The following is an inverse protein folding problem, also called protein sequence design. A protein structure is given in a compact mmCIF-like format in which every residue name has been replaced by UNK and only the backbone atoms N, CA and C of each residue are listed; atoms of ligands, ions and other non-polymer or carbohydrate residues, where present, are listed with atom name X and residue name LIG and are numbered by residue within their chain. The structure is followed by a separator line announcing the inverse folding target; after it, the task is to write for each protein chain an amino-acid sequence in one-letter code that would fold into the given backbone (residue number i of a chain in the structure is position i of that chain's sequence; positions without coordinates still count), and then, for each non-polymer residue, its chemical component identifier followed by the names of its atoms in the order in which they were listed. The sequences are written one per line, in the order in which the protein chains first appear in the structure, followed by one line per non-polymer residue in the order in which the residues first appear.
data_IF_136762261049
#
_entry.id   IF_136762261049
#
_cell.length_a   1.000
_cell.length_b   1.000
_cell.length_c   1.000
_cell.angle_alpha   90.00
_cell.angle_beta   90.00
_cell.angle_gamma   90.00
#
_symmetry.space_group_name_H-M   'P 1'
#
loop_
_entity.id
_entity.type
_entity.pdbx_description
1 polymer ?
#
# COMPACT_ATOMS: atom_id res chain seq x y z
N UNK A 1 13.94 7.39 41.97
CA UNK A 1 14.64 6.42 41.10
C UNK A 1 13.61 6.57 39.87
N UNK A 2 14.53 6.75 39.14
CA UNK A 2 13.94 7.14 37.89
C UNK A 2 13.84 5.93 36.74
N UNK A 3 12.78 5.02 37.02
CA UNK A 3 12.81 3.92 36.02
C UNK A 3 11.83 3.99 34.91
N UNK A 4 12.96 4.95 34.08
CA UNK A 4 12.62 5.16 32.67
C UNK A 4 12.76 3.98 32.02
N UNK A 5 12.32 2.50 31.94
CA UNK A 5 12.33 1.98 31.14
C UNK A 5 11.69 2.15 30.12
N UNK A 6 11.33 2.96 29.07
CA UNK A 6 11.14 2.70 28.08
C UNK A 6 11.11 1.77 27.08
N UNK A 7 9.98 0.97 27.77
CA UNK A 7 9.95 -0.12 26.30
C UNK A 7 9.88 -0.35 25.10
N UNK A 8 11.19 0.54 24.43
CA UNK A 8 11.46 0.45 23.09
C UNK A 8 10.68 -1.29 22.40
N UNK A 9 9.92 -1.70 23.03
CA UNK A 9 9.84 -3.65 22.16
C UNK A 9 8.92 -3.43 21.67
N UNK A 10 8.21 -2.31 21.46
CA UNK A 10 6.56 -2.59 20.98
C UNK A 10 6.32 -1.19 19.73
N UNK A 11 7.41 -0.81 19.20
CA UNK A 11 7.46 -0.28 17.90
C UNK A 11 7.81 -0.45 16.71
N UNK A 12 7.27 -1.49 16.09
CA UNK A 12 7.27 -2.39 14.90
C UNK A 12 6.67 -2.07 13.89
N UNK A 13 7.03 -2.07 12.33
CA UNK A 13 6.43 -1.87 11.60
C UNK A 13 4.70 -2.85 11.52
N UNK A 14 4.36 -3.54 12.83
CA UNK A 14 3.22 -4.26 12.35
C UNK A 14 3.07 -4.59 13.90
N UNK A 15 3.13 -3.57 15.10
CA UNK A 15 2.45 -4.03 16.26
C UNK A 15 0.94 -3.48 16.55
N UNK A 16 0.41 -2.90 15.10
CA UNK A 16 -1.32 -3.01 15.54
C UNK A 16 -2.06 -3.38 14.16
N UNK A 17 -3.14 -3.73 14.53
CA UNK A 17 -4.10 -3.78 13.78
C UNK A 17 -4.52 -2.46 12.29
N UNK A 18 -4.20 -1.50 12.56
CA UNK A 18 -4.44 -0.35 11.78
C UNK A 18 -2.80 -0.32 10.97
N UNK A 19 -1.85 -0.44 11.37
CA UNK A 19 -0.34 -0.64 10.83
C UNK A 19 -0.61 -1.69 9.49
N UNK A 20 -0.86 -3.20 10.22
CA UNK A 20 -0.89 -4.49 9.68
C UNK A 20 -2.29 -4.19 8.39
N UNK A 21 -3.53 -3.63 9.05
CA UNK A 21 -4.38 -2.89 7.40
C UNK A 21 -3.83 -2.11 6.48
N UNK A 22 -2.95 -0.81 6.92
CA UNK A 22 -2.05 -0.21 6.05
C UNK A 22 -1.05 -0.84 5.10
N UNK A 23 0.12 -2.12 6.08
CA UNK A 23 0.58 -3.00 4.94
C UNK A 23 -0.29 -3.65 4.24
N UNK A 24 -0.77 -4.45 4.45
CA UNK A 24 -1.84 -5.03 3.55
C UNK A 24 -2.65 -4.43 2.41
N UNK A 25 -3.12 -3.27 2.23
CA UNK A 25 -3.36 -2.26 1.63
C UNK A 25 -2.39 -1.94 0.40
N UNK A 26 -0.98 -1.64 1.24
CA UNK A 26 0.13 -1.46 0.30
C UNK A 26 0.48 -2.39 -0.86
N UNK A 27 0.37 -4.10 -0.33
CA UNK A 27 0.83 -4.72 -0.99
C UNK A 27 -0.50 -5.35 -1.89
N UNK A 28 -1.87 -5.05 -1.62
CA UNK A 28 -2.92 -4.82 -2.62
C UNK A 28 -2.89 -3.81 -3.95
N UNK A 29 -2.62 -2.68 -3.33
CA UNK A 29 -2.65 -1.66 -4.47
C UNK A 29 -1.27 -2.13 -5.57
N UNK A 30 -0.46 -2.83 -4.96
CA UNK A 30 0.93 -3.19 -5.68
C UNK A 30 0.11 -3.94 -6.95
N UNK A 31 -0.55 -4.85 -6.52
CA UNK A 31 -0.39 -6.27 -6.84
C UNK A 31 -1.79 -5.87 -8.12
N UNK A 32 -2.58 -4.68 -7.65
CA UNK A 32 -3.50 -4.28 -8.84
C UNK A 32 -2.64 -3.62 -9.64
N UNK A 33 -1.66 -2.84 -9.38
CA UNK A 33 -1.29 -1.62 -10.07
C UNK A 33 -0.37 -2.47 -11.19
N UNK A 34 0.24 -3.47 -10.89
CA UNK A 34 1.08 -4.80 -11.71
C UNK A 34 -0.09 -5.38 -12.76
N UNK A 35 -1.22 -5.74 -12.60
CA UNK A 35 -2.27 -6.50 -13.31
C UNK A 35 -2.48 -5.39 -14.25
N UNK A 36 -3.34 -4.49 -13.73
CA UNK A 36 -3.48 -3.14 -14.77
C UNK A 36 -2.78 -2.80 -15.75
N UNK A 37 -1.60 -2.76 -15.67
CA UNK A 37 0.19 -2.52 -16.17
C UNK A 37 0.28 -3.86 -17.17
N UNK A 38 -0.15 -5.02 -16.68
CA UNK A 38 -0.03 -5.96 -17.84
C UNK A 38 -0.81 -5.98 -18.41
N UNK A 39 -2.06 -5.67 -17.98
CA UNK A 39 -3.35 -6.08 -19.27
C UNK A 39 -3.55 -4.88 -20.26
N UNK A 40 -3.03 -3.50 -20.28
CA UNK A 40 -2.40 -2.20 -20.81
C UNK A 40 -1.63 -3.05 -21.90
N UNK A 41 -0.64 -3.52 -20.99
CA UNK A 41 0.28 -3.64 -22.30
C UNK A 41 0.06 -4.93 -22.73
N UNK A 42 -0.66 -5.80 -22.77
CA UNK A 42 -1.15 -7.01 -23.99
C UNK A 42 -2.12 -6.10 -24.50
N UNK A 43 -2.74 -5.13 -24.54
CA UNK A 43 -3.83 -4.69 -25.64
C UNK A 43 -5.32 -4.90 -25.08
N UNK A 44 -5.50 -5.85 -23.61
CA UNK A 44 -6.47 -6.49 -23.37
C UNK A 44 -8.04 -5.05 -23.23
N UNK A 45 -9.02 -5.60 -23.45
CA UNK A 45 -10.32 -5.20 -23.03
C UNK A 45 -10.95 -5.27 -21.80
N UNK A 46 -10.57 -4.07 -21.13
CA UNK A 46 -11.87 -4.30 -19.68
C UNK A 46 -13.05 -3.19 -19.36
N UNK A 47 -13.20 -3.91 -18.81
CA UNK A 47 -15.22 -2.83 -18.71
C UNK A 47 -15.33 -2.52 -20.06
N UNK A 48 -15.78 -3.32 -21.01
CA UNK A 48 -15.74 -2.67 -22.78
C UNK A 48 -14.78 -1.48 -23.42
N UNK A 49 -14.18 -0.78 -22.34
CA UNK A 49 -12.85 -0.27 -23.14
C UNK A 49 -11.02 -0.76 -22.90
N UNK A 50 -10.71 -0.37 -24.40
CA UNK A 50 -9.67 -1.16 -24.83
C UNK A 50 -8.71 -0.51 -23.79
N UNK A 51 -8.08 -1.56 -23.18
CA UNK A 51 -6.82 -1.15 -22.43
C UNK A 51 -5.34 -0.95 -23.49
N UNK A 52 -4.65 -0.01 -23.22
CA UNK A 52 -3.60 0.29 -23.91
C UNK A 52 -2.81 0.52 -23.17
N UNK A 53 -1.66 0.84 -23.45
CA UNK A 53 -0.13 0.88 -22.85
C UNK A 53 -0.13 2.20 -22.36
N UNK A 54 -0.55 2.90 -22.84
CA UNK A 54 -0.55 4.24 -21.99
C UNK A 54 -1.87 4.30 -20.59
N UNK A 55 -2.81 3.74 -20.81
CA UNK A 55 -3.94 4.08 -20.16
C UNK A 55 -3.31 2.48 -19.11
N UNK A 56 -3.15 2.05 -19.38
CA UNK A 56 -2.29 0.95 -18.36
C UNK A 56 -0.79 1.34 -17.62
N UNK A 57 -0.02 2.04 -18.26
CA UNK A 57 0.94 2.59 -17.49
C UNK A 57 0.46 4.02 -16.61
N UNK A 58 -0.25 4.16 -16.96
CA UNK A 58 -1.35 5.52 -15.83
C UNK A 58 -1.85 5.00 -14.48
N UNK A 59 -2.51 3.65 -15.19
CA UNK A 59 -2.95 2.93 -14.09
C UNK A 59 -1.63 2.40 -13.11
N UNK A 60 -0.82 1.52 -13.82
CA UNK A 60 0.11 1.13 -12.77
C UNK A 60 0.87 2.47 -12.26
N UNK A 61 1.34 3.75 -12.45
CA UNK A 61 1.73 4.95 -11.98
C UNK A 61 0.66 5.42 -10.66
N UNK A 62 -0.66 5.56 -10.85
CA UNK A 62 -1.16 6.06 -10.22
C UNK A 62 -1.72 4.90 -8.72
N UNK A 63 -1.60 3.57 -9.23
CA UNK A 63 -2.14 2.44 -7.80
C UNK A 63 -1.09 2.07 -7.25
N UNK A 64 0.09 2.47 -7.95
CA UNK A 64 1.54 2.04 -7.63
C UNK A 64 1.90 3.33 -6.41
N UNK A 65 1.70 4.42 -6.87
CA UNK A 65 1.24 6.03 -5.70
C UNK A 65 0.82 5.41 -4.45
N UNK A 66 -0.63 5.27 -4.46
CA UNK A 66 -1.15 4.65 -3.51
C UNK A 66 -0.61 3.75 -2.58
N UNK A 67 0.17 2.91 -3.24
CA UNK A 67 0.30 1.62 -2.69
C UNK A 67 1.69 2.31 -1.73
N UNK A 68 2.42 3.33 -2.13
CA UNK A 68 3.47 3.80 -1.47
C UNK A 68 3.53 4.66 -0.05
N UNK A 69 1.97 5.41 -0.58
CA UNK A 69 1.09 5.94 0.51
C UNK A 69 0.83 5.37 1.39
N UNK A 70 0.14 4.58 1.42
CA UNK A 70 -0.11 2.74 2.46
C UNK A 70 1.05 2.97 2.72
N UNK A 71 2.23 2.48 2.20
CA UNK A 71 3.36 1.94 3.45
C UNK A 71 3.69 2.53 3.50
N UNK A 72 3.88 3.87 3.43
CA UNK A 72 4.45 5.25 4.46
C UNK A 72 3.86 5.26 5.64
N UNK A 73 2.39 5.17 5.95
CA UNK A 73 1.66 4.99 6.45
C UNK A 73 1.74 3.92 7.39
N UNK A 74 1.80 2.38 6.82
CA UNK A 74 2.21 1.65 7.86
C UNK A 74 3.06 1.80 8.47
N UNK A 75 4.37 2.19 7.83
CA UNK A 75 5.86 2.30 7.91
C UNK A 75 5.92 4.12 9.16
N UNK A 76 5.11 4.60 9.35
CA UNK A 76 5.65 5.64 10.14
C UNK A 76 3.81 6.75 10.47
N UNK A 77 3.08 6.14 10.60
CA UNK A 77 1.72 6.59 11.20
C UNK A 77 2.14 5.59 12.77
N UNK A 78 2.19 6.75 13.76
CA UNK A 78 1.92 6.36 15.39
C UNK A 78 0.51 5.15 14.94
N UNK A 79 0.37 4.06 16.19
CA UNK A 79 -0.12 3.62 16.54
C UNK A 79 -1.69 4.64 17.02
N UNK A 80 -2.58 4.92 16.27
CA UNK A 80 -3.22 6.45 17.12
C UNK A 80 -5.17 6.15 17.44
N UNK A 81 -5.30 4.45 17.30
CA UNK A 81 -6.00 3.67 17.56
C UNK A 81 -5.98 2.12 18.30
N UNK A 82 -5.06 2.19 19.09
CA UNK A 82 -5.12 1.59 20.25
C UNK A 82 -5.47 2.07 21.84
N UNK A 83 -6.78 1.47 22.08
CA UNK A 83 -6.86 1.51 23.05
C UNK A 83 -7.60 0.01 23.62
#
# INVERSE_FOLDING_TARGET
MTSSTANSSGVGPFDTRFQTGAAALSGVFFLVALAIGWLGYDGAELLGTELNVVSGAAGLMVLSFFGVVSLVVATYMEPGFDH
#
